data_IF_209959378863
#
_entry.id   IF_209959378863
#
_cell.length_a   1.000
_cell.length_b   1.000
_cell.length_c   1.000
_cell.angle_alpha   90.00
_cell.angle_beta   90.00
_cell.angle_gamma   90.00
#
_symmetry.space_group_name_H-M   'P 1'
#
loop_
_entity.id
_entity.type
_entity.pdbx_description
1 polymer ?
#
# COMPACT_ATOMS: atom_id res chain seq x y z
N UNK A 1 -44.93 78.70 3.31
CA UNK A 1 -44.90 77.65 4.08
C UNK A 1 -43.91 76.46 3.97
N UNK A 2 -42.88 76.39 4.65
CA UNK A 2 -42.12 75.93 4.59
C UNK A 2 -42.19 74.10 5.12
N UNK A 3 -42.32 73.24 5.09
CA UNK A 3 -41.84 72.00 4.90
C UNK A 3 -40.41 71.58 5.28
N UNK A 4 -39.76 71.24 6.50
CA UNK A 4 -38.44 71.00 6.71
C UNK A 4 -38.51 69.39 6.54
N UNK A 5 -37.58 69.05 5.83
CA UNK A 5 -37.40 67.32 5.70
C UNK A 5 -36.13 67.39 6.47
N UNK A 6 -36.20 66.47 8.00
CA UNK A 6 -35.15 66.28 8.69
C UNK A 6 -34.14 64.62 7.85
N UNK A 7 -33.52 64.85 7.70
CA UNK A 7 -32.45 63.64 7.21
C UNK A 7 -32.83 62.54 8.39
N UNK A 8 -33.11 61.57 7.83
CA UNK A 8 -33.24 60.47 9.28
C UNK A 8 -31.67 60.04 9.11
N UNK A 9 -31.41 59.65 10.33
CA UNK A 9 -29.96 59.61 10.72
C UNK A 9 -30.45 57.62 10.74
N UNK A 10 -29.88 56.60 9.61
CA UNK A 10 -30.06 55.03 9.85
C UNK A 10 -28.98 55.00 10.51
N UNK A 11 -29.74 53.85 11.88
CA UNK A 11 -28.59 53.31 12.84
C UNK A 11 -28.21 52.63 12.12
N UNK A 12 -27.11 52.44 12.37
CA UNK A 12 -26.50 51.35 11.84
C UNK A 12 -26.77 50.04 12.56
N UNK A 13 -27.78 48.83 11.82
CA UNK A 13 -28.27 47.99 13.09
C UNK A 13 -27.05 47.26 13.22
N UNK A 14 -26.28 46.76 14.32
CA UNK A 14 -25.05 45.82 14.70
C UNK A 14 -25.59 44.23 14.57
N UNK A 15 -25.79 44.13 13.45
CA UNK A 15 -26.12 42.31 13.88
C UNK A 15 -24.50 41.79 14.64
N UNK A 16 -25.37 41.53 15.43
CA UNK A 16 -24.49 40.56 16.72
C UNK A 16 -24.05 39.04 15.93
N UNK A 17 -23.02 39.01 14.98
CA UNK A 17 -22.51 37.92 14.52
C UNK A 17 -22.47 36.86 15.80
N UNK A 18 -22.65 35.66 15.47
CA UNK A 18 -22.63 34.45 16.08
C UNK A 18 -21.14 34.41 16.48
N UNK A 19 -21.02 34.80 18.32
CA UNK A 19 -20.06 35.01 19.47
C UNK A 19 -19.12 33.53 18.46
N UNK A 20 -17.57 34.02 18.16
CA UNK A 20 -16.54 33.40 18.39
C UNK A 20 -16.93 31.89 19.01
N UNK A 21 -16.97 30.78 17.86
CA UNK A 21 -17.19 29.70 18.34
C UNK A 21 -15.88 28.95 18.75
N UNK A 22 -15.75 29.20 19.77
CA UNK A 22 -14.12 28.07 20.13
C UNK A 22 -14.87 26.94 20.07
N UNK A 23 -13.94 26.50 18.89
CA UNK A 23 -13.95 24.61 17.61
C UNK A 23 -13.31 24.53 18.98
N UNK A 24 -14.22 23.08 19.51
CA UNK A 24 -14.07 22.43 20.56
C UNK A 24 -11.80 21.79 20.33
N UNK A 25 -11.36 21.80 20.95
CA UNK A 25 -9.93 21.32 20.70
C UNK A 25 -9.80 20.28 19.84
N UNK A 26 -9.23 20.98 18.73
CA UNK A 26 -9.19 19.49 17.64
C UNK A 26 -8.67 18.37 17.66
N UNK A 27 -9.13 17.22 18.32
CA UNK A 27 -8.37 16.39 19.02
C UNK A 27 -7.12 16.12 18.54
N UNK A 28 -6.03 16.89 19.58
CA UNK A 28 -5.01 16.91 19.37
C UNK A 28 -4.68 16.38 18.40
N UNK A 29 -3.99 16.64 17.01
CA UNK A 29 -3.79 15.34 16.06
C UNK A 29 -2.54 15.25 15.92
N UNK A 30 -2.34 13.99 16.84
CA UNK A 30 -1.04 13.24 17.10
C UNK A 30 -0.29 13.51 15.61
N UNK A 31 1.11 14.92 16.30
CA UNK A 31 1.65 14.60 15.60
C UNK A 31 2.70 13.72 14.68
N UNK A 32 2.18 13.15 14.53
CA UNK A 32 2.93 11.80 13.75
C UNK A 32 4.81 12.13 12.97
N UNK A 33 5.66 12.02 14.08
CA UNK A 33 6.87 12.46 13.06
C UNK A 33 6.97 11.27 11.63
N UNK A 34 7.42 11.76 10.70
CA UNK A 34 7.48 10.82 9.25
C UNK A 34 8.46 9.88 9.58
N UNK A 35 9.69 10.04 10.71
CA UNK A 35 10.69 9.29 10.81
C UNK A 35 10.18 7.67 11.78
N UNK A 36 8.65 8.48 12.32
CA UNK A 36 8.36 7.64 13.29
C UNK A 36 7.11 6.84 12.51
N UNK A 37 6.91 6.83 11.29
CA UNK A 37 5.67 6.42 10.58
C UNK A 37 6.36 5.29 9.50
N UNK A 38 7.74 6.04 9.41
CA UNK A 38 8.75 4.99 8.75
C UNK A 38 9.18 3.75 9.47
N UNK A 39 9.65 3.91 11.03
CA UNK A 39 10.30 2.74 11.45
C UNK A 39 9.27 2.25 11.97
N UNK A 40 8.05 2.27 12.16
CA UNK A 40 6.71 1.54 12.76
C UNK A 40 6.67 0.46 11.62
N UNK A 41 6.14 1.31 10.15
CA UNK A 41 5.96 -0.05 8.85
C UNK A 41 7.00 -0.61 8.38
N UNK A 42 8.24 -0.17 9.04
CA UNK A 42 8.87 -1.41 8.79
C UNK A 42 9.30 -2.44 9.54
N UNK A 43 8.95 -1.86 11.15
CA UNK A 43 9.02 -3.00 11.92
C UNK A 43 7.52 -4.21 11.62
N UNK A 44 6.29 -3.59 11.48
CA UNK A 44 5.05 -4.16 10.70
C UNK A 44 4.51 -3.79 9.96
N UNK A 45 4.45 -4.34 8.49
CA UNK A 45 3.80 -4.14 6.87
C UNK A 45 2.38 -3.50 7.58
N UNK A 46 2.65 -2.28 7.15
CA UNK A 46 0.75 -1.30 7.33
C UNK A 46 0.52 -0.64 8.52
N UNK A 47 1.89 -0.95 9.68
CA UNK A 47 1.55 0.09 11.01
C UNK A 47 1.74 1.31 11.23
N UNK A 48 2.50 1.53 10.35
CA UNK A 48 2.46 2.98 10.07
C UNK A 48 1.14 3.83 9.64
N UNK A 49 0.57 3.52 8.39
CA UNK A 49 -0.32 3.87 7.87
C UNK A 49 -1.34 4.08 8.54
N UNK A 50 -2.15 3.56 9.85
CA UNK A 50 -2.83 3.56 10.57
C UNK A 50 -3.19 4.77 11.61
N UNK A 51 -1.82 4.93 11.79
CA UNK A 51 -1.72 6.38 12.79
C UNK A 51 -2.05 7.74 12.00
N UNK A 52 -1.58 7.74 10.28
CA UNK A 52 -2.01 8.56 9.42
C UNK A 52 -3.27 8.85 8.90
N UNK A 53 -4.11 7.69 9.39
CA UNK A 53 -5.72 8.07 9.23
C UNK A 53 -5.83 7.68 7.46
N UNK A 54 -4.89 6.52 7.05
CA UNK A 54 -4.99 6.43 5.61
C UNK A 54 -5.50 4.73 5.43
N UNK A 55 -6.32 4.55 6.24
CA UNK A 55 -6.73 3.02 6.55
C UNK A 55 -6.60 2.07 4.79
N UNK A 56 -7.48 2.87 4.14
CA UNK A 56 -7.31 1.88 2.39
C UNK A 56 -5.71 2.06 2.22
N UNK A 57 -4.89 2.77 2.39
CA UNK A 57 -3.76 2.35 2.11
C UNK A 57 -2.83 1.07 3.25
N UNK A 58 -2.77 1.12 4.09
CA UNK A 58 -2.65 0.45 5.21
C UNK A 58 -2.85 -0.78 4.71
N UNK A 59 -4.12 -1.45 4.76
CA UNK A 59 -5.31 -2.32 4.45
C UNK A 59 -4.19 -2.97 3.32
N UNK A 60 -3.84 -2.18 1.82
CA UNK A 60 -2.92 -2.81 0.68
C UNK A 60 -1.57 -3.37 1.19
N UNK A 61 -1.15 -2.41 1.88
CA UNK A 61 0.44 -3.70 2.49
C UNK A 61 0.12 -4.66 3.52
N UNK A 62 -0.70 -4.41 3.95
CA UNK A 62 -0.93 -5.84 5.00
C UNK A 62 -1.55 -6.77 4.26
N UNK A 63 -2.46 -7.09 3.25
CA UNK A 63 -2.94 -7.71 2.22
C UNK A 63 -1.45 -8.69 1.06
N UNK A 64 -1.02 -7.33 0.71
CA UNK A 64 0.15 -7.73 -0.08
C UNK A 64 1.38 -8.46 0.57
N UNK A 65 1.10 -8.22 1.49
CA UNK A 65 2.37 -9.12 2.82
C UNK A 65 1.56 -10.58 3.50
N UNK A 66 0.39 -10.10 3.64
CA UNK A 66 0.17 -11.31 3.89
C UNK A 66 0.06 -12.40 2.90
N UNK A 67 -0.12 -11.97 1.61
CA UNK A 67 -0.47 -13.14 0.67
C UNK A 67 1.23 -13.67 0.53
N UNK A 68 2.21 -12.58 0.02
CA UNK A 68 3.84 -12.64 -0.05
C UNK A 68 4.35 -14.08 0.96
N UNK A 69 3.92 -13.85 2.09
CA UNK A 69 4.62 -14.94 3.66
C UNK A 69 3.52 -16.26 3.23
N UNK A 70 2.74 -15.84 2.78
CA UNK A 70 1.65 -16.88 2.82
C UNK A 70 2.37 -18.03 1.41
N UNK A 71 2.60 -17.26 0.14
CA UNK A 71 3.01 -17.82 -0.56
C UNK A 71 4.70 -18.47 -0.53
N UNK A 72 5.12 -17.39 0.43
CA UNK A 72 6.42 -17.58 0.78
C UNK A 72 6.96 -19.00 1.86
N UNK A 73 5.69 -19.18 2.75
CA UNK A 73 5.78 -20.57 3.39
C UNK A 73 5.07 -21.70 2.62
N UNK A 74 4.36 -21.30 1.82
CA UNK A 74 3.71 -22.09 1.21
C UNK A 74 5.16 -23.01 0.21
N UNK A 75 6.16 -22.37 -0.20
CA UNK A 75 7.16 -22.30 -1.22
C UNK A 75 7.90 -22.98 -0.18
N UNK A 76 8.78 -22.73 0.95
CA UNK A 76 9.27 -23.57 1.91
C UNK A 76 8.49 -24.61 2.21
N UNK A 77 7.94 -25.60 2.73
CA UNK A 77 6.82 -26.25 2.64
C UNK A 77 7.25 -27.45 1.62
N UNK A 78 7.01 -26.69 -0.40
CA UNK A 78 7.55 -27.30 -0.88
C UNK A 78 8.78 -27.84 -1.48
N UNK A 79 9.15 -26.96 -1.21
CA UNK A 79 10.77 -27.44 -1.21
C UNK A 79 11.58 -28.22 -0.07
N UNK A 80 10.57 -28.29 1.44
CA UNK A 80 11.48 -29.11 1.96
C UNK A 80 10.83 -30.76 1.85
N UNK A 81 9.65 -30.96 1.74
CA UNK A 81 9.03 -32.10 0.98
C UNK A 81 10.34 -32.57 -0.41
N UNK A 82 10.22 -31.62 -1.50
CA UNK A 82 11.10 -32.42 -2.67
C UNK A 82 12.53 -32.56 -1.97
N UNK A 83 13.26 -32.09 -1.40
CA UNK A 83 14.31 -32.19 -0.57
C UNK A 83 14.71 -33.48 -0.09
N UNK A 84 13.73 -33.79 0.86
CA UNK A 84 13.41 -35.07 1.57
C UNK A 84 13.34 -36.13 0.54
N UNK A 85 12.42 -36.02 -0.55
CA UNK A 85 12.12 -37.07 -1.54
C UNK A 85 13.40 -37.60 -2.57
N UNK A 86 13.98 -36.11 -2.71
CA UNK A 86 15.60 -36.76 -2.91
C UNK A 86 16.34 -37.03 -2.52
N UNK A 87 16.53 -36.87 -1.09
CA UNK A 87 17.18 -37.37 -0.32
C UNK A 87 17.41 -39.08 -0.67
N UNK A 88 16.11 -39.41 -0.48
CA UNK A 88 15.30 -41.28 -0.32
C UNK A 88 15.67 -41.13 -1.76
N UNK A 89 15.59 -40.96 -2.82
CA UNK A 89 16.06 -41.04 -4.20
C UNK A 89 17.44 -41.35 -4.51
N UNK A 90 18.51 -40.24 -4.05
CA UNK A 90 19.42 -40.79 -4.32
C UNK A 90 20.10 -41.66 -3.31
N UNK A 91 19.89 -42.18 -1.88
CA UNK A 91 19.42 -43.03 -1.90
C UNK A 91 19.60 -44.55 -2.22
N UNK A 92 18.23 -44.98 -2.91
CA UNK A 92 17.96 -45.81 -3.54
C UNK A 92 19.08 -45.99 -5.19
N UNK A 93 18.86 -44.66 -5.65
CA UNK A 93 20.35 -45.10 -6.77
C UNK A 93 21.43 -45.54 -6.81
N UNK A 94 21.72 -45.02 -5.50
CA UNK A 94 23.43 -45.58 -5.09
C UNK A 94 23.49 -46.44 -4.72
N UNK A 95 21.89 -47.36 -3.67
CA UNK A 95 21.73 -48.48 -3.13
C UNK A 95 21.95 -49.25 -4.80
N UNK A 96 21.54 -49.16 -5.59
CA UNK A 96 21.35 -49.86 -6.92
C UNK A 96 22.36 -50.12 -7.38
N UNK A 97 23.66 -48.89 -7.92
CA UNK A 97 24.32 -48.90 -8.32
C UNK A 97 25.84 -49.46 -7.80
N UNK A 98 25.38 -49.72 -6.30
CA UNK A 98 26.47 -50.39 -5.43
C UNK A 98 26.08 -52.09 -5.65
N UNK A 99 25.03 -52.03 -5.52
CA UNK A 99 24.45 -53.74 -5.88
C UNK A 99 24.78 -54.08 -7.89
N UNK A 100 24.75 -52.94 -8.28
CA UNK A 100 25.35 -53.25 -9.84
C UNK A 100 26.92 -53.53 -9.66
N UNK A 101 28.09 -53.48 -8.93
CA UNK A 101 29.17 -53.53 -8.65
C UNK A 101 29.73 -52.43 -8.77
N UNK A 102 29.30 -51.07 -8.76
CA UNK A 102 30.02 -50.08 -8.51
C UNK A 102 30.46 -49.87 -7.35
N UNK A 103 31.92 -49.74 -7.26
CA UNK A 103 32.35 -49.64 -5.45
C UNK A 103 33.10 -48.43 -5.18
N UNK A 104 33.97 -48.32 -6.70
CA UNK A 104 34.72 -46.82 -6.79
C UNK A 104 33.77 -45.66 -6.00
N UNK A 105 34.44 -44.71 -4.79
CA UNK A 105 33.40 -43.67 -4.64
C UNK A 105 33.24 -42.54 -5.54
N UNK A 106 34.12 -42.27 -6.51
CA UNK A 106 34.09 -41.64 -7.55
C UNK A 106 33.14 -41.77 -8.34
N UNK A 107 33.52 -43.19 -8.83
CA UNK A 107 32.77 -43.66 -10.52
C UNK A 107 30.81 -43.55 -9.89
N UNK A 108 30.70 -44.31 -8.70
CA UNK A 108 29.82 -44.09 -7.73
C UNK A 108 28.48 -42.08 -7.84
N UNK A 109 29.42 -41.72 -7.29
CA UNK A 109 28.97 -40.46 -7.17
C UNK A 109 28.81 -39.71 -9.01
N UNK A 110 29.65 -40.10 -9.30
CA UNK A 110 29.60 -39.42 -11.18
C UNK A 110 28.11 -39.95 -11.81
N UNK A 111 28.14 -41.41 -11.07
CA UNK A 111 26.38 -42.27 -11.67
C UNK A 111 25.64 -41.89 -11.18
N UNK A 112 25.41 -41.09 -9.70
CA UNK A 112 24.31 -40.77 -9.40
C UNK A 112 23.98 -39.66 -9.66
N UNK A 113 25.00 -38.70 -9.94
CA UNK A 113 24.79 -37.28 -10.00
C UNK A 113 24.31 -37.56 -11.92
N UNK A 114 24.52 -38.34 -12.67
CA UNK A 114 24.46 -38.31 -13.52
C UNK A 114 22.77 -39.35 -13.92
N UNK A 115 22.39 -39.61 -12.94
CA UNK A 115 21.23 -40.42 -13.19
C UNK A 115 19.85 -39.84 -13.09
N UNK A 116 19.10 -40.02 -14.15
CA UNK A 116 17.69 -38.81 -14.71
C UNK A 116 16.83 -38.55 -13.20
N UNK A 117 16.63 -39.53 -12.80
CA UNK A 117 15.42 -39.74 -11.26
C UNK A 117 16.44 -38.30 -10.56
N UNK A 118 17.22 -38.83 -9.90
CA UNK A 118 18.53 -37.73 -9.44
C UNK A 118 18.50 -36.41 -9.61
N UNK A 119 18.52 -35.88 -11.04
CA UNK A 119 18.55 -34.95 -12.02
C UNK A 119 16.95 -34.11 -11.63
N UNK A 120 16.21 -34.88 -12.49
CA UNK A 120 14.81 -34.15 -12.11
C UNK A 120 14.37 -33.83 -10.63
N UNK A 121 14.87 -34.46 -9.90
CA UNK A 121 14.62 -34.05 -8.26
C UNK A 121 15.49 -32.43 -7.95
N UNK A 122 16.60 -32.71 -8.82
CA UNK A 122 17.24 -31.84 -8.49
C UNK A 122 16.78 -30.13 -9.27
N UNK A 123 15.99 -30.26 -9.79
CA UNK A 123 15.47 -29.51 -10.80
C UNK A 123 14.54 -29.20 -10.10
N UNK A 124 13.89 -29.75 -9.83
CA UNK A 124 12.49 -29.14 -8.60
C UNK A 124 12.92 -28.49 -7.62
N UNK A 125 13.71 -29.41 -6.79
CA UNK A 125 14.19 -28.27 -5.25
C UNK A 125 14.96 -27.14 -5.52
N UNK A 126 15.98 -26.83 -6.95
CA UNK A 126 15.89 -25.72 -7.22
C UNK A 126 14.81 -24.72 -7.90
N UNK A 127 13.87 -25.32 -8.81
CA UNK A 127 12.70 -24.27 -9.09
C UNK A 127 11.68 -23.58 -7.72
N UNK A 128 11.75 -24.81 -6.99
CA UNK A 128 11.12 -24.24 -5.45
C UNK A 128 11.89 -23.61 -4.70
N UNK A 129 13.56 -23.56 -4.64
CA UNK A 129 14.32 -22.56 -4.10
C UNK A 129 14.39 -21.20 -5.11
N UNK A 130 14.32 -21.33 -6.09
CA UNK A 130 13.91 -19.77 -6.75
C UNK A 130 12.68 -19.54 -6.22
N UNK A 131 11.61 -20.29 -6.06
CA UNK A 131 10.63 -19.59 -5.74
C UNK A 131 10.08 -18.99 -4.41
N UNK A 132 11.41 -19.58 -3.24
CA UNK A 132 11.53 -18.75 -2.06
C UNK A 132 12.15 -17.55 -1.90
N UNK A 133 13.19 -17.54 -3.26
CA UNK A 133 13.88 -16.59 -3.05
C UNK A 133 13.27 -15.41 -3.75
N UNK A 134 12.31 -15.54 -4.54
CA UNK A 134 11.62 -14.28 -5.41
C UNK A 134 10.10 -14.05 -4.59
N UNK A 135 9.89 -14.73 -3.86
CA UNK A 135 8.82 -14.08 -2.54
C UNK A 135 9.36 -13.40 -1.74
N UNK A 136 11.20 -13.86 -1.51
CA UNK A 136 11.29 -13.01 -0.15
C UNK A 136 11.75 -12.06 -0.55
N UNK A 137 12.57 -11.57 -1.95
CA UNK A 137 12.54 -10.57 -2.76
C UNK A 137 11.25 -9.35 -2.78
N UNK A 138 10.57 -9.88 -3.22
CA UNK A 138 8.84 -9.27 -3.59
C UNK A 138 8.09 -8.92 -1.84
N UNK A 139 8.32 -9.51 -0.94
CA UNK A 139 7.83 -9.12 0.41
C UNK A 139 9.38 -8.13 1.17
N UNK A 140 10.27 -8.58 0.95
CA UNK A 140 11.58 -7.23 1.35
C UNK A 140 10.99 -6.16 0.40
N UNK A 141 10.44 -5.65 -0.93
CA UNK A 141 10.42 -5.00 -2.20
C UNK A 141 9.28 -4.10 -1.39
N UNK A 142 7.75 -4.56 -1.05
CA UNK A 142 6.94 -4.31 -0.16
C UNK A 142 7.10 -4.09 0.71
N UNK A 143 7.40 -4.01 2.01
CA UNK A 143 8.19 -3.74 2.80
C UNK A 143 8.56 -2.13 2.75
N UNK A 144 9.65 -2.36 1.60
CA UNK A 144 10.45 -0.76 2.01
C UNK A 144 9.30 0.17 1.53
N UNK A 145 8.34 0.09 0.00
CA UNK A 145 7.93 0.68 -0.58
C UNK A 145 6.46 1.04 0.41
N UNK A 146 5.65 0.18 1.25
CA UNK A 146 4.94 0.51 2.33
C UNK A 146 5.73 1.88 3.05
N UNK A 147 7.22 1.38 3.57
CA UNK A 147 7.71 2.00 4.82
C UNK A 147 7.66 3.63 3.88
N UNK A 148 8.01 3.83 2.70
CA UNK A 148 8.54 5.21 1.96
C UNK A 148 7.16 5.76 1.65
N UNK A 149 5.97 5.12 1.31
CA UNK A 149 4.82 5.32 1.63
C UNK A 149 4.11 6.31 2.51
N UNK A 150 4.42 5.87 3.71
CA UNK A 150 4.04 6.19 4.95
C UNK A 150 4.78 7.20 5.54
N UNK A 151 6.06 7.58 4.93
CA UNK A 151 6.98 8.52 5.11
C UNK A 151 6.40 9.91 4.35
N UNK A 152 6.44 9.54 3.23
CA UNK A 152 5.94 11.04 2.30
C UNK A 152 4.17 10.97 2.80
N UNK A 153 3.42 10.10 3.41
CA UNK A 153 2.29 10.80 3.77
C UNK A 153 2.02 11.49 4.90
N UNK A 154 3.25 10.98 5.71
CA UNK A 154 3.51 11.94 7.00
C UNK A 154 4.13 13.14 6.67
N UNK A 155 5.06 12.97 5.79
CA UNK A 155 5.37 14.65 5.29
C UNK A 155 4.07 15.57 4.90
N UNK A 156 3.62 15.39 3.98
CA UNK A 156 2.10 15.58 3.40
C UNK A 156 0.74 16.08 4.67
N UNK A 157 1.13 15.68 5.78
CA UNK A 157 0.01 15.88 6.97
C UNK A 157 -0.36 17.37 6.85
N UNK A 158 0.81 17.89 7.37
CA UNK A 158 1.09 19.50 7.13
C UNK A 158 1.00 20.50 6.45
N UNK A 159 0.22 19.70 4.95
CA UNK A 159 0.10 20.71 4.04
C UNK A 159 -1.38 21.74 4.02
N UNK A 160 -1.20 22.97 4.07
CA UNK A 160 -2.84 24.09 4.22
C UNK A 160 -3.88 23.28 3.60
N UNK A 161 -3.62 22.87 2.04
CA UNK A 161 -4.68 22.34 1.27
C UNK A 161 -5.44 21.20 1.11
N UNK A 162 -6.22 21.01 1.96
CA UNK A 162 -7.06 19.83 1.72
C UNK A 162 -8.49 20.06 0.47
N UNK A 163 -8.09 19.98 -0.66
CA UNK A 163 -8.46 20.01 -1.71
C UNK A 163 -9.82 19.15 -1.33
N UNK A 164 -11.08 19.75 -1.34
CA UNK A 164 -12.26 18.62 -0.80
C UNK A 164 -12.62 18.84 -2.65
N UNK A 165 -12.80 17.74 -3.02
CA UNK A 165 -13.34 16.97 -4.49
C UNK A 165 -15.15 17.26 -4.04
N UNK A 166 -15.79 18.23 -4.16
CA UNK A 166 -17.23 17.99 -4.17
C UNK A 166 -17.64 17.32 -5.50
N UNK A 167 -17.95 16.42 -5.99
CA UNK A 167 -18.69 16.18 -7.17
C UNK A 167 -20.19 16.40 -7.08
N UNK A 168 -20.56 17.76 -7.88
CA UNK A 168 -22.06 17.88 -7.49
C UNK A 168 -22.85 17.42 -8.91
N UNK A 169 -23.41 16.36 -8.50
CA UNK A 169 -24.57 15.74 -9.46
C UNK A 169 -25.31 16.75 -10.35
N UNK A 170 -25.29 17.00 -11.63
CA UNK A 170 -26.56 18.47 -11.83
C UNK A 170 -26.19 19.55 -12.03
N UNK A 171 -24.98 19.94 -12.45
CA UNK A 171 -24.71 21.19 -12.91
C UNK A 171 -25.00 21.31 -14.23
N UNK A 172 -25.49 20.52 -15.27
CA UNK A 172 -25.26 20.58 -16.69
C UNK A 172 -26.07 19.48 -16.68
N UNK A 173 -27.31 19.27 -18.39
CA UNK A 173 -27.89 17.90 -17.71
C UNK A 173 -26.99 16.87 -18.73
N UNK A 174 -25.81 17.75 -19.44
CA UNK A 174 -24.71 16.52 -20.09
C UNK A 174 -23.62 16.61 -19.82
N UNK A 175 -23.14 16.83 -18.92
CA UNK A 175 -21.83 17.21 -17.79
C UNK A 175 -21.50 16.87 -16.39
N UNK A 176 -19.86 16.94 -16.68
CA UNK A 176 -19.85 16.87 -14.74
C UNK A 176 -19.15 18.02 -14.72
N UNK A 177 -19.77 18.96 -13.70
CA UNK A 177 -19.08 19.61 -13.10
C UNK A 177 -18.01 19.46 -11.83
N UNK A 178 -16.39 20.01 -12.00
CA UNK A 178 -15.35 19.75 -10.73
C UNK A 178 -15.94 21.26 -9.84
N UNK A 179 -16.10 21.09 -8.91
CA UNK A 179 -16.15 22.41 -8.05
C UNK A 179 -14.73 22.05 -6.78
N UNK A 180 -13.92 22.49 -6.89
CA UNK A 180 -12.60 22.88 -5.91
C UNK A 180 -13.10 23.69 -4.89
N UNK A 181 -13.63 23.84 -3.71
CA UNK A 181 -12.99 24.81 -2.50
C UNK A 181 -12.13 24.66 -1.80
N UNK A 182 -11.60 25.19 -0.92
CA UNK A 182 -10.85 25.82 0.25
C UNK A 182 -11.83 25.36 1.03
N UNK A 183 -11.15 24.31 2.21
CA UNK A 183 -11.74 24.22 3.41
C UNK A 183 -12.12 24.88 4.56
N UNK A 184 -11.37 25.86 4.27
CA UNK A 184 -10.72 27.12 5.72
C UNK A 184 -12.58 28.45 5.11
N UNK A 185 -13.02 28.65 4.33
CA UNK A 185 -14.10 29.39 4.06
C UNK A 185 -13.19 31.14 3.87
N UNK A 186 -12.08 31.08 3.98
CA UNK A 186 -11.93 31.97 3.04
C UNK A 186 -11.58 32.36 1.57
N UNK A 187 -12.50 33.24 1.06
CA UNK A 187 -12.72 33.66 0.02
C UNK A 187 -11.58 33.80 -0.90
N UNK A 188 -11.75 32.27 -1.66
CA UNK A 188 -10.38 31.88 -2.89
C UNK A 188 -11.20 31.36 -4.05
N UNK A 189 -10.40 31.78 -5.02
CA UNK A 189 -11.16 32.13 -6.25
C UNK A 189 -11.66 30.21 -7.02
N UNK A 190 -13.43 30.62 -7.07
CA UNK A 190 -14.01 29.27 -7.52
C UNK A 190 -13.62 29.02 -9.31
N UNK A 191 -13.15 28.08 -9.42
CA UNK A 191 -12.83 27.66 -10.92
C UNK A 191 -13.06 26.51 -11.37
N UNK A 192 -14.73 26.78 -11.71
CA UNK A 192 -15.28 25.64 -12.43
C UNK A 192 -15.06 24.69 -14.07
N UNK A 193 -14.07 24.09 -13.82
CA UNK A 193 -13.34 22.80 -15.15
C UNK A 193 -14.96 22.37 -15.62
N UNK A 194 -15.80 22.57 -16.64
CA UNK A 194 -16.41 21.91 -17.63
C UNK A 194 -15.95 21.23 -18.96
N UNK A 195 -15.59 20.03 -17.90
CA UNK A 195 -15.50 18.97 -19.21
C UNK A 195 -16.60 18.71 -20.01
N UNK A 196 -17.01 19.23 -21.73
CA UNK A 196 -17.54 18.24 -22.51
C UNK A 196 -17.55 16.86 -21.91
N UNK A 197 -18.47 15.93 -22.40
CA UNK A 197 -18.15 14.36 -22.22
C UNK A 197 -18.18 14.14 -23.87
N UNK A 198 -17.64 13.77 -24.43
CA UNK A 198 -17.43 13.08 -25.75
C UNK A 198 -17.98 11.83 -25.54
N UNK A 199 -18.53 11.42 -26.00
CA UNK A 199 -19.43 9.93 -26.22
C UNK A 199 -20.73 9.55 -25.30
N UNK A 200 -21.76 9.99 -25.46
CA UNK A 200 -23.09 9.20 -25.20
C UNK A 200 -23.93 9.92 -25.69
N UNK A 201 -24.05 9.02 -27.41
CA UNK A 201 -25.31 8.98 -28.40
C UNK A 201 -25.20 7.67 -28.26
#
# INVERSE_FOLDING_TARGET
MLGALTPQVVEAQQVDGPAPQQLPPTAAALVVTPRAAFLRSLLIPGWGHVVTGSYGRGGFYVAAEGGSFWMLWKSMQRRDEARRLGTIERAAVTDRLLMAGTIDPTVLRARVEADPLVKEREDIIQARSRQVEDWTAFSLFMVLIGAADAYVAAHLMDFPERLSERLIPGGMPDGVAFQLRPSDGAGGFEMTLSLPLPFLR
#
